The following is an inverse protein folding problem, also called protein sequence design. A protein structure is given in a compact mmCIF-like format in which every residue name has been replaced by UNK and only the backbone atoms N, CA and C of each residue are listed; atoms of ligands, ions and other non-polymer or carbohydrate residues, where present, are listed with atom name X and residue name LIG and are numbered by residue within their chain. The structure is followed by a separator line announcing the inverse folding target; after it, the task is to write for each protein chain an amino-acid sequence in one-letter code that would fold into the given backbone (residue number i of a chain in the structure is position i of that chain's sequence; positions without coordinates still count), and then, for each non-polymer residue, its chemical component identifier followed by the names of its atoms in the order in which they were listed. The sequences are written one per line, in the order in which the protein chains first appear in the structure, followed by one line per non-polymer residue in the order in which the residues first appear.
data_IF_012822897589
#
_entry.id   IF_012822897589
#
_cell.length_a   1.000
_cell.length_b   1.000
_cell.length_c   1.000
_cell.angle_alpha   90.00
_cell.angle_beta   90.00
_cell.angle_gamma   90.00
#
_symmetry.space_group_name_H-M   'P 1'
#
loop_
_entity.id
_entity.type
_entity.pdbx_description
1 polymer ?
#
# COMPACT_ATOMS: atom_id res chain seq x y z
N UNK A 1 23.89 -0.87 -0.91
CA UNK A 1 23.51 0.39 -1.25
C UNK A 1 23.18 0.78 -2.39
N UNK A 2 22.35 1.87 -2.89
CA UNK A 2 21.80 2.48 -4.12
C UNK A 2 21.85 1.96 -5.18
N UNK A 3 23.47 2.21 -5.52
CA UNK A 3 24.14 1.75 -6.45
C UNK A 3 24.05 0.33 -7.34
N UNK A 4 24.03 -0.66 -5.97
CA UNK A 4 23.79 -1.76 -6.54
C UNK A 4 22.38 -2.40 -6.71
N UNK A 5 21.37 -1.38 -5.93
CA UNK A 5 19.84 -1.94 -6.12
C UNK A 5 19.40 -1.27 -7.61
N UNK A 6 20.19 -0.25 -7.70
CA UNK A 6 19.72 0.70 -9.42
C UNK A 6 20.28 -0.66 -10.44
N UNK A 7 21.62 -1.26 -10.23
CA UNK A 7 22.20 -2.28 -11.16
C UNK A 7 21.07 -2.97 -11.40
N UNK A 8 20.99 -3.97 -10.16
CA UNK A 8 19.80 -4.97 -9.88
C UNK A 8 18.51 -4.57 -10.67
N UNK A 9 17.86 -3.69 -10.52
CA UNK A 9 17.03 -3.67 -10.79
C UNK A 9 16.71 -2.83 -12.69
N UNK A 10 18.30 -2.51 -12.97
CA UNK A 10 18.29 -2.80 -14.27
C UNK A 10 18.46 -3.79 -14.82
N UNK A 11 19.11 -4.77 -14.45
CA UNK A 11 19.03 -6.07 -15.21
C UNK A 11 17.80 -6.75 -15.06
N UNK A 12 16.79 -6.08 -13.94
CA UNK A 12 15.56 -7.25 -14.18
C UNK A 12 14.65 -6.25 -14.69
N UNK A 13 15.11 -5.60 -16.12
CA UNK A 13 14.04 -4.54 -17.17
C UNK A 13 13.13 -3.91 -16.31
N UNK A 14 13.34 -3.60 -14.87
CA UNK A 14 12.30 -2.78 -14.26
C UNK A 14 13.02 -0.92 -14.53
N UNK A 15 13.89 -0.72 -15.07
CA UNK A 15 14.39 0.73 -15.48
C UNK A 15 15.30 1.10 -16.43
N UNK A 16 15.28 2.04 -16.89
CA UNK A 16 16.25 2.46 -17.81
C UNK A 16 16.92 3.56 -17.43
N UNK A 17 17.65 3.70 -18.48
CA UNK A 17 18.67 5.24 -18.86
C UNK A 17 18.11 6.16 -19.58
N UNK A 18 17.50 7.41 -19.93
CA UNK A 18 17.30 8.45 -20.68
C UNK A 18 18.55 9.20 -20.57
N UNK A 19 18.65 9.87 -21.92
CA UNK A 19 19.93 10.87 -22.65
C UNK A 19 20.18 11.89 -21.10
N UNK A 20 21.23 12.59 -21.04
CA UNK A 20 21.43 12.98 -20.00
C UNK A 20 21.67 12.03 -18.69
N UNK A 21 21.53 10.87 -18.60
CA UNK A 21 21.82 10.06 -17.31
C UNK A 21 20.93 9.87 -16.51
N UNK A 22 19.19 10.01 -16.81
CA UNK A 22 18.55 10.01 -15.83
C UNK A 22 17.84 8.92 -16.07
N UNK A 23 17.62 7.96 -14.19
CA UNK A 23 17.49 7.01 -14.47
C UNK A 23 15.74 7.36 -13.78
N UNK A 24 14.94 6.13 -15.22
CA UNK A 24 13.73 5.88 -14.93
C UNK A 24 12.99 4.89 -14.56
N UNK A 25 11.97 4.78 -13.94
CA UNK A 25 11.08 3.54 -14.52
C UNK A 25 11.02 2.98 -16.20
N UNK A 26 11.20 1.56 -16.26
CA UNK A 26 10.54 0.58 -17.36
C UNK A 26 9.18 0.95 -17.81
N UNK A 27 8.00 0.75 -18.04
CA UNK A 27 6.47 0.27 -17.98
C UNK A 27 6.08 -0.83 -17.29
N UNK A 28 6.78 -2.04 -17.28
CA UNK A 28 6.87 -2.63 -16.11
C UNK A 28 7.58 -2.53 -15.27
N UNK A 29 8.17 -1.71 -14.81
CA UNK A 29 9.03 -1.00 -13.30
C UNK A 29 7.17 -0.16 -12.84
N UNK A 30 6.79 0.39 -13.66
CA UNK A 30 6.03 1.29 -13.70
C UNK A 30 4.64 0.60 -12.51
N UNK A 31 4.69 -0.41 -13.82
CA UNK A 31 3.15 -1.38 -13.12
C UNK A 31 3.20 -1.91 -11.78
N UNK A 32 4.95 -2.80 -11.71
CA UNK A 32 5.30 -2.76 -10.43
C UNK A 32 5.23 -2.12 -9.12
N UNK A 33 6.08 -0.88 -9.33
CA UNK A 33 5.78 0.45 -8.46
C UNK A 33 4.43 0.42 -7.89
N UNK A 34 3.18 1.02 -9.25
CA UNK A 34 1.85 1.47 -8.98
C UNK A 34 0.94 -0.29 -7.94
N UNK A 35 1.18 -0.89 -8.61
CA UNK A 35 0.99 -2.32 -7.64
C UNK A 35 1.18 -2.17 -5.94
N UNK A 36 2.87 -2.11 -5.77
CA UNK A 36 3.25 -2.09 -4.46
C UNK A 36 2.38 -0.30 -3.83
N UNK A 37 2.48 0.68 -4.67
CA UNK A 37 1.97 1.48 -3.84
C UNK A 37 0.03 1.73 -3.56
N UNK A 38 -0.02 0.97 -4.51
CA UNK A 38 -1.58 0.53 -4.03
C UNK A 38 -2.13 -0.66 -2.81
N UNK A 39 -1.10 -1.29 -3.00
CA UNK A 39 -1.20 -2.39 -1.59
C UNK A 39 -0.96 -1.57 -0.28
N UNK A 40 0.23 -0.69 -0.14
CA UNK A 40 0.47 0.32 0.61
C UNK A 40 -0.79 0.83 0.83
N UNK A 41 -1.45 1.77 -0.02
CA UNK A 41 -2.45 2.71 0.78
C UNK A 41 -3.72 1.77 0.76
N UNK A 42 -4.20 0.13 0.36
CA UNK A 42 -4.84 -0.64 0.96
C UNK A 42 -4.75 -0.95 2.53
N UNK A 43 -3.50 -1.31 2.88
CA UNK A 43 -3.57 -1.61 4.30
C UNK A 43 -3.33 -0.02 5.13
N UNK A 44 -2.92 0.79 4.55
CA UNK A 44 -2.94 1.93 5.12
C UNK A 44 -4.49 2.54 5.91
N UNK A 45 -5.18 2.86 4.78
CA UNK A 45 -6.54 3.11 4.46
C UNK A 45 -7.36 1.74 5.71
N UNK A 46 -6.90 0.53 5.75
CA UNK A 46 -7.93 -0.65 6.31
C UNK A 46 -7.07 -0.24 7.90
N UNK A 47 -6.01 0.28 8.42
CA UNK A 47 -5.44 0.36 9.73
C UNK A 47 -6.46 1.94 10.37
N UNK A 48 -6.46 2.87 9.20
CA UNK A 48 -7.09 4.00 9.67
C UNK A 48 -8.37 3.70 10.19
N UNK A 49 -9.19 2.83 9.32
CA UNK A 49 -10.54 2.29 9.46
C UNK A 49 -10.39 1.70 10.36
N UNK A 50 -9.71 0.85 11.21
CA UNK A 50 -9.58 -0.09 12.20
C UNK A 50 -9.38 1.27 13.58
N UNK A 51 -9.05 2.36 13.46
CA UNK A 51 -9.06 3.56 14.15
C UNK A 51 -7.54 3.70 14.63
N UNK A 52 -6.85 3.14 14.00
CA UNK A 52 -5.52 2.89 14.19
C UNK A 52 -5.04 4.46 14.63
N UNK A 53 -3.77 5.19 15.49
CA UNK A 53 -3.10 6.19 15.67
C UNK A 53 -2.42 6.91 14.36
N UNK A 54 -2.26 7.97 13.90
CA UNK A 54 -1.27 8.16 12.76
C UNK A 54 -0.13 7.96 12.77
N UNK A 55 0.49 8.21 14.04
CA UNK A 55 1.85 7.73 14.80
C UNK A 55 2.92 6.26 14.59
N UNK A 56 1.52 5.82 14.56
CA UNK A 56 1.88 3.83 13.98
C UNK A 56 1.71 3.44 13.14
N UNK A 57 0.81 4.36 11.87
CA UNK A 57 0.39 3.53 10.73
C UNK A 57 1.13 3.69 9.63
N UNK A 58 2.25 4.40 9.66
CA UNK A 58 2.97 4.21 8.48
C UNK A 58 4.03 3.20 9.01
N UNK A 59 4.17 3.04 9.91
CA UNK A 59 5.09 1.57 10.92
C UNK A 59 4.46 0.47 10.21
N UNK A 60 3.37 0.46 10.88
CA UNK A 60 2.59 -0.66 11.05
C UNK A 60 1.99 -1.09 9.66
N UNK A 61 1.94 -0.62 8.46
CA UNK A 61 1.65 -0.65 7.25
C UNK A 61 2.94 -1.40 6.77
N UNK A 62 4.35 -0.41 6.71
CA UNK A 62 5.28 -1.66 6.03
C UNK A 62 6.25 -2.94 7.12
N UNK A 63 5.36 -2.39 7.87
CA UNK A 63 5.63 -4.35 8.68
C UNK A 63 4.56 -5.61 8.38
N UNK A 64 3.12 -4.73 7.53
CA UNK A 64 2.32 -5.85 7.20
C UNK A 64 2.57 -6.31 5.92
N UNK A 65 2.85 -5.00 4.94
CA UNK A 65 2.50 -4.77 3.27
C UNK A 65 3.32 -6.08 2.62
N UNK A 66 4.71 -6.50 3.84
CA UNK A 66 5.22 -7.82 3.04
C UNK A 66 4.76 -8.98 3.08
N UNK A 67 3.85 -9.73 4.64
CA UNK A 67 3.66 -10.85 4.49
C UNK A 67 2.27 -11.26 4.50
N UNK A 68 0.83 -10.43 3.70
CA UNK A 68 0.16 -10.70 2.80
C UNK A 68 -0.13 -10.78 1.87
N UNK A 69 -0.92 -11.96 1.59
CA UNK A 69 -1.28 -12.74 0.90
C UNK A 69 -2.18 -11.71 -0.08
N UNK A 70 -2.25 -11.79 -1.71
CA UNK A 70 -2.91 -10.77 -2.43
C UNK A 70 -4.32 -10.91 -1.98
N UNK A 71 -4.99 -11.85 -1.83
CA UNK A 71 -6.42 -12.63 -1.81
C UNK A 71 -6.33 -11.45 -0.34
N UNK A 72 -5.86 -11.58 0.26
CA UNK A 72 -6.12 -10.91 1.88
C UNK A 72 -6.26 -9.73 1.70
N UNK A 73 -5.02 -8.87 1.08
CA UNK A 73 -5.40 -7.37 0.28
C UNK A 73 -7.09 -6.79 -0.36
N UNK A 74 -7.10 -7.94 -1.00
CA UNK A 74 -8.17 -7.93 -1.96
C UNK A 74 -9.35 -7.73 -1.11
N UNK A 75 -9.86 -8.21 -0.14
CA UNK A 75 -10.53 -8.76 0.87
C UNK A 75 -10.37 -7.47 1.42
N UNK A 76 -9.37 -7.32 2.28
CA UNK A 76 -9.50 -5.31 3.49
C UNK A 76 -9.75 -4.39 2.33
N UNK A 77 -9.51 -4.37 0.83
CA UNK A 77 -10.01 -3.35 -0.02
C UNK A 77 -11.52 -3.30 -0.07
N UNK A 78 -11.97 -4.85 -0.36
CA UNK A 78 -13.43 -4.67 -0.55
C UNK A 78 -14.19 -4.68 1.10
N UNK A 79 -14.15 -4.53 1.98
CA UNK A 79 -14.24 -4.60 3.73
C UNK A 79 -13.98 -2.94 3.92
N UNK A 80 -13.16 -1.96 3.18
CA UNK A 80 -13.13 -1.01 2.96
C UNK A 80 -14.16 -0.13 2.49
N UNK A 81 -14.58 -0.81 1.16
CA UNK A 81 -15.73 -0.11 0.14
C UNK A 81 -16.74 -0.59 0.75
N UNK A 82 -17.18 -1.42 1.54
CA UNK A 82 -18.26 -1.83 2.36
C UNK A 82 -18.74 -0.79 3.03
N UNK A 83 -17.62 -0.43 3.94
CA UNK A 83 -17.86 0.57 4.78
C UNK A 83 -18.25 1.99 4.80
N UNK A 84 -17.55 2.35 2.97
CA UNK A 84 -17.35 3.78 3.13
C UNK A 84 -18.06 3.95 2.20
N UNK A 85 -19.41 2.94 1.22
CA UNK A 85 -20.45 2.67 0.71
C UNK A 85 -21.60 2.93 1.84
N UNK A 86 -21.56 2.53 3.51
CA UNK A 86 -22.53 2.18 4.15
C UNK A 86 -22.38 3.15 5.15
N UNK A 87 -21.81 4.63 5.10
CA UNK A 87 -21.87 5.35 5.98
C UNK A 87 -22.53 4.90 8.02
N UNK A 88 -23.94 4.53 7.77
CA UNK A 88 -24.86 4.06 8.91
C UNK A 88 -23.58 3.13 9.60
N UNK A 89 -23.09 2.29 8.65
CA UNK A 89 -22.84 1.33 9.76
C UNK A 89 -21.20 1.18 9.66
N UNK A 90 -20.56 2.22 9.32
CA UNK A 90 -19.16 3.00 9.74
C UNK A 90 -19.90 3.61 10.98
N UNK A 91 -20.22 4.47 10.86
CA UNK A 91 -20.79 4.86 12.53
C UNK A 91 -20.91 3.86 13.56
N UNK A 92 -22.00 3.04 13.10
CA UNK A 92 -22.26 1.97 14.40
C UNK A 92 -21.12 1.13 14.85
N UNK A 93 -20.53 1.40 13.97
CA UNK A 93 -19.01 0.54 14.18
C UNK A 93 -17.73 1.38 14.79
N UNK A 94 -17.90 2.87 14.38
CA UNK A 94 -17.27 3.60 15.45
C UNK A 94 -17.72 3.83 16.99
N UNK A 95 -19.08 3.80 17.20
CA UNK A 95 -19.79 3.88 17.74
C UNK A 95 -19.29 2.39 19.15
N UNK A 96 -19.35 1.32 18.63
CA UNK A 96 -18.81 0.22 18.81
C UNK A 96 -17.01 0.52 19.37
N UNK A 97 -16.42 0.78 18.83
CA UNK A 97 -15.25 1.10 18.95
C UNK A 97 -14.94 1.86 20.63
N UNK A 98 -15.09 3.04 20.31
CA UNK A 98 -15.52 4.00 21.61
C UNK A 98 -15.78 3.65 22.48
N UNK A 99 -16.54 2.46 22.68
CA UNK A 99 -17.16 1.83 24.00
C UNK A 99 -16.13 1.31 24.39
N UNK A 100 -15.05 1.16 24.33
CA UNK A 100 -14.51 -0.59 24.42
C UNK A 100 -12.81 0.60 24.08
#
# INVERSE_FOLDING_TARGET
SASKMVQKLGNLGLMKYEKYGVLVLSEAGKEIGKFLLERHNIIERFLRLLGCSEDIILKQTELIEHNLHNETIHRLEMLISYFTSNPAVLEQFEDFVKKY
#
